data_IF_921818200657
#
_entry.id   IF_921818200657
#
_cell.length_a   1.000
_cell.length_b   1.000
_cell.length_c   1.000
_cell.angle_alpha   90.00
_cell.angle_beta   90.00
_cell.angle_gamma   90.00
#
_symmetry.space_group_name_H-M   'P 1'
#
loop_
_entity.id
_entity.type
_entity.pdbx_description
1 polymer ?
#
# COMPACT_ATOMS: atom_id res chain seq x y z
N UNK A 1 -34.67 -12.95 -16.51
CA UNK A 1 -33.83 -11.97 -16.15
C UNK A 1 -32.33 -13.11 -15.57
N UNK A 2 -31.45 -12.83 -15.91
CA UNK A 2 -30.15 -13.25 -15.76
C UNK A 2 -29.67 -12.83 -14.85
N UNK A 3 -29.66 -13.22 -13.35
CA UNK A 3 -28.98 -12.55 -12.08
C UNK A 3 -27.29 -13.33 -12.36
N UNK A 4 -26.83 -12.71 -13.34
CA UNK A 4 -25.06 -13.23 -13.57
C UNK A 4 -24.74 -12.94 -11.74
N UNK A 5 -24.29 -13.93 -11.14
CA UNK A 5 -22.92 -14.30 -10.17
C UNK A 5 -21.81 -13.36 -10.52
N UNK A 6 -21.36 -12.70 -9.32
CA UNK A 6 -19.78 -11.80 -9.80
C UNK A 6 -19.06 -13.01 -10.28
N UNK A 7 -18.15 -12.42 -10.66
CA UNK A 7 -16.94 -13.80 -11.48
C UNK A 7 -16.41 -14.11 -10.36
N UNK A 8 -16.01 -15.71 -10.26
CA UNK A 8 -14.85 -16.33 -9.19
C UNK A 8 -13.46 -15.53 -8.79
N UNK A 9 -13.62 -14.48 -7.91
CA UNK A 9 -12.51 -13.59 -7.98
C UNK A 9 -11.60 -14.91 -6.35
N UNK A 10 -10.58 -15.30 -7.99
CA UNK A 10 -9.32 -16.05 -6.85
C UNK A 10 -8.83 -15.58 -5.93
N UNK A 11 -9.21 -15.83 -4.61
CA UNK A 11 -8.27 -14.90 -3.63
C UNK A 11 -7.05 -15.63 -3.34
N UNK A 12 -6.00 -14.46 -4.11
CA UNK A 12 -4.39 -15.21 -3.31
C UNK A 12 -4.28 -15.76 -2.46
N UNK A 13 -3.96 -17.15 -2.83
CA UNK A 13 -3.46 -18.24 -1.81
C UNK A 13 -2.45 -17.46 -0.45
N UNK A 14 -2.56 -16.77 0.68
CA UNK A 14 -1.64 -15.55 1.54
C UNK A 14 -0.62 -16.98 2.31
N UNK A 15 0.23 -17.02 2.35
CA UNK A 15 1.12 -17.66 3.01
C UNK A 15 1.15 -17.15 4.29
N UNK A 16 0.63 -17.54 5.62
CA UNK A 16 0.68 -17.08 7.12
C UNK A 16 1.90 -17.05 7.26
N UNK A 17 1.76 -15.66 8.08
CA UNK A 17 3.08 -14.72 8.63
C UNK A 17 4.01 -14.33 7.70
N UNK A 18 3.46 -12.92 6.85
CA UNK A 18 3.91 -12.11 6.72
C UNK A 18 3.35 -10.74 6.95
N UNK A 19 3.25 -9.50 7.79
CA UNK A 19 3.18 -8.71 7.83
C UNK A 19 3.08 -7.53 6.52
N UNK A 20 2.24 -7.33 5.80
CA UNK A 20 2.28 -7.30 4.24
C UNK A 20 3.43 -6.48 3.56
N UNK A 21 4.25 -7.29 3.08
CA UNK A 21 6.10 -6.78 2.95
C UNK A 21 5.83 -5.26 1.62
N UNK A 22 4.25 -4.87 1.58
CA UNK A 22 4.24 -3.87 0.45
C UNK A 22 4.20 -2.59 1.48
N UNK A 23 3.77 -2.62 2.80
CA UNK A 23 3.37 -1.45 3.71
C UNK A 23 4.16 -0.54 3.12
N UNK A 24 6.11 -0.90 3.40
CA UNK A 24 6.73 0.12 3.80
C UNK A 24 7.14 0.68 2.24
N UNK A 25 6.15 0.50 0.69
CA UNK A 25 6.51 0.58 -0.24
C UNK A 25 5.62 1.74 -0.87
N UNK A 26 4.79 2.48 0.42
CA UNK A 26 3.86 3.55 0.24
C UNK A 26 4.33 4.82 0.85
N UNK A 27 4.44 6.21 0.09
CA UNK A 27 5.18 6.60 0.86
C UNK A 27 3.79 7.25 2.32
N UNK A 28 3.10 7.50 2.17
CA UNK A 28 2.02 7.67 3.41
C UNK A 28 1.81 6.84 4.25
N UNK A 29 2.96 5.63 4.28
CA UNK A 29 3.19 4.98 5.72
C UNK A 29 4.71 4.83 6.01
N UNK A 30 5.40 5.64 5.56
CA UNK A 30 6.98 6.46 6.13
C UNK A 30 6.86 7.55 6.89
N UNK A 31 5.38 8.47 6.25
CA UNK A 31 5.28 9.50 7.30
C UNK A 31 4.77 9.69 8.78
N UNK A 32 5.91 9.41 9.75
CA UNK A 32 5.24 8.90 11.17
C UNK A 32 3.85 10.07 11.89
N UNK A 33 2.91 9.44 12.29
CA UNK A 33 1.88 10.62 12.87
C UNK A 33 2.34 11.22 14.13
N UNK A 34 2.28 12.78 13.83
CA UNK A 34 2.67 13.74 14.79
C UNK A 34 2.16 13.02 16.18
N UNK A 35 1.10 12.73 16.51
CA UNK A 35 0.53 12.12 17.82
C UNK A 35 1.19 11.40 18.58
N UNK A 36 2.42 10.88 17.89
CA UNK A 36 2.82 9.82 18.75
C UNK A 36 4.59 9.97 19.17
N UNK A 37 4.92 10.79 18.76
CA UNK A 37 5.87 11.17 19.03
C UNK A 37 6.54 12.01 20.60
N UNK A 38 6.37 11.51 21.44
CA UNK A 38 7.11 11.63 23.08
C UNK A 38 8.24 12.67 22.59
N UNK A 39 7.93 14.12 23.23
CA UNK A 39 9.06 14.76 23.74
C UNK A 39 10.52 15.11 23.13
N UNK A 40 10.29 15.49 21.92
CA UNK A 40 11.43 16.03 21.37
C UNK A 40 11.21 17.23 20.87
N UNK A 41 12.03 18.15 20.77
CA UNK A 41 12.44 19.61 20.39
C UNK A 41 11.09 19.73 19.38
N UNK A 42 9.95 20.53 19.62
CA UNK A 42 9.15 20.52 18.42
C UNK A 42 9.24 22.13 17.75
N UNK A 43 9.96 21.42 16.35
CA UNK A 43 9.25 22.65 15.21
C UNK A 43 7.93 22.62 14.97
N UNK A 44 7.32 23.80 14.78
CA UNK A 44 5.67 24.10 15.68
C UNK A 44 5.20 23.22 14.72
N UNK A 45 4.09 22.54 15.32
CA UNK A 45 3.31 21.62 14.49
C UNK A 45 2.46 22.01 12.86
N UNK A 46 2.45 23.35 12.47
CA UNK A 46 2.15 23.14 11.31
C UNK A 46 3.46 23.38 10.48
N UNK A 47 4.36 23.61 10.66
CA UNK A 47 5.59 23.47 9.78
C UNK A 47 6.01 21.63 9.71
N UNK A 48 6.03 20.88 10.17
CA UNK A 48 5.98 19.52 10.14
C UNK A 48 4.85 18.91 9.04
N UNK A 49 3.35 19.55 9.44
CA UNK A 49 2.62 19.11 8.38
C UNK A 49 2.18 19.38 7.29
N UNK A 50 3.14 20.86 6.82
CA UNK A 50 2.98 21.22 5.57
C UNK A 50 4.74 20.57 5.00
N UNK A 51 5.28 20.12 5.96
CA UNK A 51 6.76 19.19 5.51
C UNK A 51 6.00 18.07 4.90
N UNK A 52 5.32 17.37 5.04
CA UNK A 52 4.96 15.90 4.90
C UNK A 52 3.76 15.76 3.67
N UNK A 53 2.89 17.10 3.54
CA UNK A 53 2.47 17.17 2.69
C UNK A 53 3.11 17.78 1.50
N UNK A 54 4.06 18.48 1.75
CA UNK A 54 4.84 18.55 0.80
C UNK A 54 5.71 17.70 -0.06
N UNK A 55 5.91 16.92 0.85
CA UNK A 55 7.02 15.28 0.26
C UNK A 55 5.84 14.11 -0.51
N UNK A 56 4.66 13.96 0.13
CA UNK A 56 3.78 13.53 -0.70
C UNK A 56 3.41 14.27 -1.76
N UNK A 57 3.09 15.52 -2.18
CA UNK A 57 3.00 15.80 -3.43
C UNK A 57 3.89 16.00 -4.29
N UNK A 58 5.21 16.08 -3.98
CA UNK A 58 6.23 15.30 -5.09
C UNK A 58 6.11 13.70 -5.63
N UNK A 59 5.52 12.90 -4.46
CA UNK A 59 5.52 11.84 -5.11
C UNK A 59 4.18 11.38 -5.99
N UNK A 60 3.43 12.52 -5.82
CA UNK A 60 2.10 12.28 -6.57
C UNK A 60 1.86 12.95 -8.06
N UNK A 61 2.85 14.37 -7.81
CA UNK A 61 3.15 15.04 -8.97
C UNK A 61 4.22 15.05 -9.45
N UNK A 62 4.88 14.27 -9.94
CA UNK A 62 6.60 14.70 -9.81
C UNK A 62 6.98 15.35 -11.05
N UNK A 63 6.37 15.63 -11.40
CA UNK A 63 6.27 16.54 -13.12
C UNK A 63 6.72 18.21 -12.46
N UNK A 64 6.07 18.38 -11.81
CA UNK A 64 5.60 19.35 -11.37
C UNK A 64 6.52 20.15 -10.22
N UNK A 65 7.49 19.19 -10.02
CA UNK A 65 8.57 19.21 -9.45
C UNK A 65 9.85 19.46 -10.07
N UNK A 66 9.68 18.88 -11.46
CA UNK A 66 10.61 18.59 -12.27
C UNK A 66 11.35 17.50 -11.80
N UNK A 67 11.00 16.36 -11.22
CA UNK A 67 11.65 15.37 -11.11
C UNK A 67 11.19 14.26 -12.53
N UNK A 68 11.38 13.21 -12.51
CA UNK A 68 11.30 11.89 -13.27
C UNK A 68 9.74 11.89 -13.39
N UNK A 69 9.19 10.96 -14.39
CA UNK A 69 8.45 10.47 -14.44
C UNK A 69 8.02 9.63 -15.65
N UNK A 70 7.52 8.62 -15.70
CA UNK A 70 7.02 7.43 -16.77
C UNK A 70 6.85 7.98 -17.73
N UNK A 71 6.07 9.09 -18.65
CA UNK A 71 5.74 9.72 -19.06
C UNK A 71 6.64 10.57 -20.23
N UNK A 72 7.86 10.81 -19.22
CA UNK A 72 9.13 11.40 -20.10
C UNK A 72 10.40 10.51 -19.94
N UNK A 73 10.18 9.63 -19.60
CA UNK A 73 11.36 8.54 -19.31
C UNK A 73 11.85 8.47 -20.86
N UNK A 74 13.06 9.32 -21.22
CA UNK A 74 13.99 8.75 -22.72
C UNK A 74 14.23 7.89 -22.41
N UNK A 75 14.16 7.02 -23.67
CA UNK A 75 15.47 5.65 -23.87
C UNK A 75 16.77 6.73 -24.25
N UNK A 76 17.77 6.32 -23.50
CA UNK A 76 19.08 6.69 -24.06
C UNK A 76 19.62 5.89 -25.20
N UNK A 77 19.09 4.80 -25.58
CA UNK A 77 19.05 3.94 -26.45
C UNK A 77 18.74 4.05 -27.45
N UNK A 78 19.25 4.73 -29.17
CA UNK A 78 18.42 4.51 -29.97
C UNK A 78 17.42 3.07 -30.55
N UNK A 79 18.46 2.20 -29.90
CA UNK A 79 17.95 0.71 -30.70
C UNK A 79 17.91 -0.01 -29.09
N UNK A 80 17.12 -0.42 -28.57
CA UNK A 80 17.30 -0.95 -27.06
C UNK A 80 16.08 -1.15 -26.21
N UNK A 81 15.36 -1.96 -26.12
CA UNK A 81 14.52 -2.24 -24.58
C UNK A 81 14.32 -0.91 -23.66
N UNK A 82 13.72 -0.26 -23.96
CA UNK A 82 13.11 0.82 -23.13
C UNK A 82 13.24 -0.04 -21.61
N UNK A 83 14.17 0.60 -20.54
CA UNK A 83 14.29 0.32 -19.54
C UNK A 83 13.37 1.47 -18.74
N UNK A 84 12.44 1.15 -17.98
CA UNK A 84 11.73 2.42 -17.80
C UNK A 84 12.45 1.87 -16.02
N UNK A 85 12.27 3.53 -15.47
CA UNK A 85 13.38 3.26 -14.11
C UNK A 85 12.00 3.00 -13.30
N UNK A 86 12.19 2.37 -11.97
CA UNK A 86 10.80 1.85 -10.94
C UNK A 86 11.02 3.39 -10.43
N UNK A 87 9.22 3.84 -10.46
CA UNK A 87 9.03 5.21 -9.72
C UNK A 87 8.45 5.40 -8.74
N UNK A 88 8.52 3.95 -7.79
CA UNK A 88 7.47 2.98 -7.01
C UNK A 88 8.05 3.81 -5.51
N UNK A 89 9.90 4.38 -5.39
CA UNK A 89 10.61 4.76 -4.33
C UNK A 89 11.30 5.90 -5.03
N UNK A 90 10.74 7.39 -4.72
CA UNK A 90 11.48 8.38 -5.42
C UNK A 90 12.30 9.15 -4.63
N UNK A 91 12.24 8.43 -2.88
CA UNK A 91 12.84 9.65 -2.05
C UNK A 91 14.09 9.81 -2.03
N UNK A 92 14.83 9.06 -2.90
CA UNK A 92 16.53 9.65 -3.33
C UNK A 92 16.45 10.39 -4.01
N UNK A 93 15.54 10.56 -5.14
CA UNK A 93 15.14 11.68 -6.27
C UNK A 93 14.92 13.04 -5.54
N UNK A 94 14.27 12.94 -4.83
CA UNK A 94 13.65 14.31 -3.80
C UNK A 94 14.74 14.77 -3.04
N UNK A 95 15.59 14.01 -2.56
CA UNK A 95 16.68 14.40 -1.47
C UNK A 95 17.75 15.04 -2.53
N UNK A 96 18.29 14.30 -4.19
CA UNK A 96 19.71 14.50 -4.90
C UNK A 96 18.66 16.22 -4.98
N UNK A 97 17.41 16.69 -5.27
CA UNK A 97 16.56 17.89 -6.02
C UNK A 97 16.96 18.36 -4.52
N UNK A 98 16.69 18.49 -3.54
CA UNK A 98 16.63 19.15 -2.24
C UNK A 98 15.25 19.87 -2.14
N UNK A 99 15.47 21.32 -1.70
CA UNK A 99 14.48 22.19 -1.32
C UNK A 99 13.69 22.51 -2.31
N UNK A 100 12.71 21.78 -2.77
CA UNK A 100 11.67 22.87 -4.12
C UNK A 100 10.47 23.24 -3.28
N UNK A 101 10.45 24.81 -4.15
CA UNK A 101 9.03 24.89 -3.92
C UNK A 101 8.11 24.84 -4.24
N UNK A 102 7.24 24.61 -3.58
CA UNK A 102 5.67 24.71 -3.66
C UNK A 102 5.06 25.33 -5.25
N UNK A 103 4.74 24.52 -6.31
CA UNK A 103 4.44 25.36 -7.51
C UNK A 103 2.94 25.84 -7.56
N UNK A 104 2.56 27.33 -7.48
CA UNK A 104 1.69 27.79 -7.36
C UNK A 104 0.39 26.79 -7.42
N UNK A 105 0.24 26.26 -8.73
CA UNK A 105 -0.90 25.40 -8.85
C UNK A 105 -1.20 24.43 -7.92
N UNK A 106 -0.55 24.21 -7.01
CA UNK A 106 -0.60 23.10 -6.16
C UNK A 106 -0.35 23.51 -4.84
N UNK A 107 -0.63 24.91 -4.53
CA UNK A 107 -0.62 25.29 -2.86
C UNK A 107 -2.06 25.32 -2.41
N UNK A 108 -2.97 24.66 -3.34
CA UNK A 108 -4.49 24.49 -2.61
C UNK A 108 -4.62 23.22 -2.68
N UNK A 109 -4.03 22.14 -3.28
CA UNK A 109 -3.96 20.67 -2.85
C UNK A 109 -3.42 20.40 -1.33
N UNK A 110 -2.25 20.87 -0.86
CA UNK A 110 -1.56 21.28 0.62
C UNK A 110 -2.53 20.37 1.56
N UNK A 111 -3.66 21.30 2.04
CA UNK A 111 -4.98 21.30 2.48
C UNK A 111 -5.93 19.87 2.09
N UNK A 112 -5.63 19.47 1.05
CA UNK A 112 -6.23 17.87 0.61
C UNK A 112 -5.05 16.61 0.85
N UNK A 113 -3.76 16.85 0.73
CA UNK A 113 -3.08 15.85 1.50
C UNK A 113 -2.90 15.80 2.51
N UNK A 114 -2.86 16.96 3.84
CA UNK A 114 -3.01 16.53 4.77
C UNK A 114 -4.01 16.12 5.42
N UNK A 115 -5.64 16.47 5.02
CA UNK A 115 -6.32 15.73 5.41
C UNK A 115 -6.60 14.25 4.93
N UNK A 116 -6.00 13.91 3.62
CA UNK A 116 -4.74 12.86 2.92
C UNK A 116 -4.63 11.54 3.98
N UNK A 117 -3.05 12.19 4.41
CA UNK A 117 -2.16 11.64 5.58
C UNK A 117 -2.96 11.59 7.08
N UNK A 118 -3.88 12.28 7.06
CA UNK A 118 -4.97 11.80 8.51
C UNK A 118 -5.86 11.02 8.73
N UNK A 119 -6.56 10.72 7.40
CA UNK A 119 -7.36 9.93 7.13
C UNK A 119 -6.96 8.55 6.66
N UNK A 120 -5.57 8.51 6.39
CA UNK A 120 -4.16 7.35 6.43
C UNK A 120 -4.08 6.71 7.33
N UNK A 121 -3.66 7.29 8.50
CA UNK A 121 -3.47 7.00 9.72
C UNK A 121 -4.66 6.73 10.67
N UNK A 122 -6.03 6.87 10.49
CA UNK A 122 -7.30 6.65 11.02
C UNK A 122 -7.72 5.51 10.21
N UNK A 123 -7.40 5.25 9.01
CA UNK A 123 -7.72 4.20 8.21
C UNK A 123 -7.56 2.65 9.13
N UNK A 124 -8.61 2.14 9.60
CA UNK A 124 -8.29 0.83 9.76
C UNK A 124 -8.27 -0.29 8.64
N UNK A 125 -7.30 -0.45 7.88
CA UNK A 125 -7.10 -1.16 6.88
C UNK A 125 -7.20 -2.92 7.64
N UNK A 126 -6.91 -3.29 8.59
CA UNK A 126 -7.14 -4.55 9.23
C UNK A 126 -8.59 -5.15 8.82
N UNK A 127 -9.50 -3.89 9.63
CA UNK A 127 -10.90 -4.44 9.64
C UNK A 127 -11.74 -3.83 8.21
N UNK A 128 -11.15 -3.07 7.58
CA UNK A 128 -11.73 -2.93 6.43
C UNK A 128 -11.12 -4.38 4.78
N UNK A 129 -10.08 -4.99 4.97
CA UNK A 129 -9.90 -5.94 4.40
C UNK A 129 -10.69 -6.53 4.69
N UNK A 130 -11.17 -7.04 6.60
CA UNK A 130 -11.72 -8.07 6.55
C UNK A 130 -13.31 -8.08 6.18
N UNK A 131 -13.89 -6.76 6.01
CA UNK A 131 -15.17 -6.52 5.74
C UNK A 131 -15.40 -7.30 4.16
N UNK A 132 -14.61 -6.66 3.02
CA UNK A 132 -14.23 -6.35 1.75
C UNK A 132 -13.82 -8.09 1.26
N UNK A 133 -13.14 -8.85 1.86
CA UNK A 133 -11.96 -9.85 1.38
C UNK A 133 -12.00 -10.94 3.10
N UNK A 134 -12.95 -11.31 3.35
CA UNK A 134 -12.71 -12.07 4.23
C UNK A 134 -11.84 -13.41 4.23
N UNK A 135 -11.07 -13.30 4.98
CA UNK A 135 -9.93 -14.58 4.76
C UNK A 135 -10.73 -16.48 5.10
N UNK A 136 -11.84 -16.07 5.25
CA UNK A 136 -12.39 -17.25 5.84
C UNK A 136 -13.30 -18.41 4.72
N UNK A 137 -12.53 -17.99 3.46
CA UNK A 137 -13.38 -18.61 2.46
C UNK A 137 -12.26 -20.09 2.28
N UNK A 138 -13.00 -21.20 2.81
CA UNK A 138 -12.91 -22.55 3.00
C UNK A 138 -11.56 -23.06 3.57
N UNK A 139 -11.24 -23.42 4.83
CA UNK A 139 -10.47 -24.75 5.52
C UNK A 139 -11.09 -25.57 5.43
N UNK A 140 -13.02 -25.35 5.82
CA UNK A 140 -13.77 -26.32 5.67
C UNK A 140 -14.24 -27.21 4.38
N UNK A 141 -13.87 -26.89 2.93
CA UNK A 141 -14.02 -28.08 2.25
C UNK A 141 -12.90 -29.10 1.57
N UNK A 142 -12.50 -29.33 2.99
CA UNK A 142 -11.13 -30.52 2.93
C UNK A 142 -11.28 -31.79 3.64
N UNK A 143 -12.80 -31.75 4.19
CA UNK A 143 -13.01 -32.94 5.31
C UNK A 143 -13.62 -34.19 4.21
N UNK A 144 -12.91 -34.12 3.12
CA UNK A 144 -13.06 -35.51 2.48
C UNK A 144 -12.47 -36.59 3.52
N UNK A 145 -13.76 -37.39 4.09
CA UNK A 145 -13.72 -38.40 4.95
C UNK A 145 -12.81 -39.69 4.16
N UNK A 146 -11.83 -39.97 4.60
CA UNK A 146 -11.39 -41.37 4.15
C UNK A 146 -12.34 -42.42 4.51
N UNK A 147 -12.78 -43.23 3.52
CA UNK A 147 -13.33 -44.20 4.14
C UNK A 147 -12.32 -45.76 4.52
N UNK A 148 -13.57 -46.77 5.62
CA UNK A 148 -12.90 -47.68 5.61
C UNK A 148 -12.05 -48.05 6.52
N UNK A 149 -12.13 -49.92 7.10
CA UNK A 149 -11.58 -50.79 7.82
C UNK A 149 -11.77 -50.51 9.73
N UNK A 150 -12.12 -51.15 10.76
CA UNK A 150 -12.38 -52.95 10.61
C UNK A 150 -12.92 -52.71 11.94
N UNK A 151 -14.15 -53.98 11.38
CA UNK A 151 -15.35 -54.38 12.35
C UNK A 151 -14.03 -56.07 12.23
N UNK A 152 -13.71 -56.55 13.55
CA UNK A 152 -13.31 -57.67 14.14
C UNK A 152 -14.24 -57.59 15.39
N UNK A 153 -14.88 -58.88 14.53
CA UNK A 153 -15.74 -59.65 15.52
C UNK A 153 -14.73 -60.96 16.05
N UNK A 154 -15.08 -61.19 17.61
CA UNK A 154 -13.92 -62.11 18.32
C UNK A 154 -13.99 -63.39 18.42
N UNK A 155 -13.71 -63.99 18.87
CA UNK A 155 -13.63 -65.32 19.43
C UNK A 155 -13.60 -65.20 21.08
N UNK A 156 -14.88 -65.62 20.93
CA UNK A 156 -14.59 -66.13 23.15
C UNK A 156 -15.53 -66.71 23.18
N UNK A 157 -15.29 -68.25 23.72
CA UNK A 157 -15.76 -69.40 24.42
C UNK A 157 -17.17 -70.38 23.39
#
# INVERSE_FOLDING_TARGET
MVVGLPPNRECLKKHHHRIFSNDLIDVLNRLAPITLTREQEVPSKENIQGRDARHVLKHIFPRQFGLSNPFTAQSEKAFGPLLLPDFTDRDQEIKVKGNVKTPPRLKPALELIERLIKRHWACNYRGLRGLVCSSKVNILHNQHKPDESHRSEAQES
#
